data_IF_064050362380
#
_entry.id   IF_064050362380
#
_cell.length_a   1.000
_cell.length_b   1.000
_cell.length_c   1.000
_cell.angle_alpha   90.00
_cell.angle_beta   90.00
_cell.angle_gamma   90.00
#
_symmetry.space_group_name_H-M   'P 1'
#
loop_
_entity.id
_entity.type
_entity.pdbx_description
1 polymer ?
#
# COMPACT_ATOMS: atom_id res chain seq x y z
N UNK A 1 34.43 -14.44 9.86
CA UNK A 1 33.05 -13.31 10.01
C UNK A 1 32.13 -13.45 9.45
N UNK A 2 31.16 -13.81 9.50
CA UNK A 2 30.51 -14.58 8.61
C UNK A 2 29.63 -12.91 8.99
N UNK A 3 29.27 -12.33 7.54
CA UNK A 3 28.57 -11.34 7.39
C UNK A 3 26.96 -11.69 7.14
N UNK A 4 26.77 -11.71 8.34
CA UNK A 4 24.69 -11.72 8.64
C UNK A 4 24.32 -10.76 7.82
N UNK A 5 24.26 -11.36 6.31
CA UNK A 5 23.28 -10.76 5.61
C UNK A 5 21.72 -10.46 6.46
N UNK A 6 21.36 -9.95 7.07
CA UNK A 6 19.69 -9.87 7.32
C UNK A 6 19.01 -9.39 5.83
N UNK A 7 18.44 -10.53 5.69
CA UNK A 7 17.64 -10.76 3.92
C UNK A 7 16.88 -8.77 4.95
N UNK A 8 16.89 -8.27 3.81
CA UNK A 8 15.89 -7.17 3.85
C UNK A 8 14.12 -7.63 4.23
N UNK A 9 13.44 -7.95 5.79
CA UNK A 9 12.04 -8.77 5.48
C UNK A 9 11.30 -7.87 4.92
N UNK A 10 11.55 -8.13 3.14
CA UNK A 10 10.95 -7.34 2.11
C UNK A 10 9.49 -9.35 1.60
N UNK A 11 8.70 -8.83 1.66
CA UNK A 11 7.44 -9.48 1.00
C UNK A 11 7.21 -9.29 0.09
N UNK A 12 6.45 -9.84 -1.15
CA UNK A 12 6.02 -9.40 -2.25
C UNK A 12 4.29 -9.29 -2.43
N UNK A 13 4.19 -7.92 -1.96
CA UNK A 13 3.13 -7.59 -2.01
C UNK A 13 1.95 -7.02 -2.67
N UNK A 14 0.84 -7.06 -3.06
CA UNK A 14 -0.03 -6.62 -4.59
C UNK A 14 -1.09 -5.89 -3.41
N UNK A 15 -1.54 -4.34 -3.33
CA UNK A 15 -2.57 -4.09 -3.31
C UNK A 15 -3.42 -3.66 -4.39
N UNK A 16 -5.03 -3.80 -4.83
CA UNK A 16 -5.55 -3.58 -5.80
C UNK A 16 -6.81 -2.22 -5.23
N UNK A 17 -6.80 -1.41 -5.71
CA UNK A 17 -7.65 0.01 -5.50
C UNK A 17 -8.71 -0.08 -6.40
N UNK A 18 -10.16 0.27 -5.92
CA UNK A 18 -11.43 0.18 -6.92
C UNK A 18 -12.06 1.27 -6.11
N UNK A 19 -13.01 1.96 -7.59
CA UNK A 19 -13.42 3.13 -7.30
C UNK A 19 -14.41 2.85 -6.36
N UNK A 20 -15.41 1.62 -6.66
CA UNK A 20 -16.56 1.51 -6.01
C UNK A 20 -16.61 0.18 -5.28
N UNK A 21 -18.04 0.02 -4.56
CA UNK A 21 -17.46 -1.20 -3.84
C UNK A 21 -17.69 -2.12 -4.40
N UNK A 22 -17.57 -3.70 -3.64
CA UNK A 22 -17.92 -4.83 -4.31
C UNK A 22 -16.26 -4.73 -5.35
N UNK A 23 -15.57 -3.90 -5.44
CA UNK A 23 -14.18 -4.41 -6.04
C UNK A 23 -14.96 -3.89 -7.91
N UNK A 24 -15.38 -3.04 -7.89
CA UNK A 24 -16.31 -2.11 -9.26
C UNK A 24 -15.58 -0.96 -9.67
N UNK A 25 -14.95 -0.89 -10.71
CA UNK A 25 -14.58 0.32 -11.18
C UNK A 25 -13.05 0.15 -10.87
N UNK A 26 -11.78 -0.87 -11.19
CA UNK A 26 -10.18 -0.91 -10.87
C UNK A 26 -9.89 0.70 -10.83
N UNK A 27 -9.31 1.02 -9.99
CA UNK A 27 -8.41 2.33 -10.11
C UNK A 27 -6.57 2.06 -10.55
N UNK A 28 -6.21 1.35 -9.71
CA UNK A 28 -4.70 0.60 -9.41
C UNK A 28 -4.57 -0.58 -8.78
N UNK A 29 -3.77 -1.05 -9.43
CA UNK A 29 -2.19 -2.24 -8.82
C UNK A 29 -1.54 -2.23 -8.79
N UNK A 30 -1.07 -1.87 -6.74
CA UNK A 30 0.41 -1.73 -6.96
C UNK A 30 1.01 -2.60 -6.15
N UNK A 31 2.42 -2.82 -6.77
CA UNK A 31 3.23 -3.53 -5.84
C UNK A 31 4.02 -3.20 -5.27
N UNK A 32 4.50 -3.68 -3.80
CA UNK A 32 5.30 -3.27 -2.82
C UNK A 32 6.05 -4.43 -2.27
N UNK A 33 7.41 -4.05 -1.58
CA UNK A 33 8.10 -4.94 -0.60
C UNK A 33 8.90 -4.55 0.79
N UNK A 34 7.64 -3.47 1.21
CA UNK A 34 8.17 -2.90 2.30
C UNK A 34 7.29 -2.62 3.50
N UNK A 35 7.13 -3.06 4.60
CA UNK A 35 5.94 -2.43 5.69
C UNK A 35 6.52 -1.55 6.21
N UNK A 36 5.61 -0.68 6.83
CA UNK A 36 5.71 0.83 8.09
C UNK A 36 6.69 1.54 6.80
N UNK A 37 6.17 1.84 5.61
CA UNK A 37 6.54 2.61 4.57
C UNK A 37 4.96 3.20 4.42
N UNK A 38 5.22 4.29 4.36
CA UNK A 38 3.76 5.30 4.04
C UNK A 38 4.12 5.64 2.60
N UNK A 39 2.59 4.75 2.03
CA UNK A 39 2.09 5.11 0.51
C UNK A 39 1.36 6.00 0.00
N UNK A 40 1.47 7.18 -0.27
CA UNK A 40 0.78 8.24 -0.22
C UNK A 40 0.14 8.14 -1.51
N UNK A 41 -1.10 8.18 -1.72
CA UNK A 41 -2.17 7.62 -2.59
C UNK A 41 -2.46 9.18 -3.43
N UNK A 42 -2.67 9.86 -3.02
CA UNK A 42 -3.41 11.69 -3.70
C UNK A 42 -2.17 11.99 -4.34
N UNK A 43 -2.86 11.85 -5.67
CA UNK A 43 -2.15 12.13 -6.51
C UNK A 43 -2.76 11.49 -7.95
N UNK A 44 -3.52 12.24 -8.87
CA UNK A 44 -4.52 12.30 -10.13
C UNK A 44 -5.81 11.39 -9.55
N UNK A 45 -6.14 10.19 -10.16
CA UNK A 45 -7.61 9.72 -10.19
C UNK A 45 -7.71 9.30 -8.63
N UNK A 46 -6.53 8.93 -8.06
CA UNK A 46 -6.90 7.89 -7.00
C UNK A 46 -7.11 8.48 -5.84
N UNK A 47 -7.02 10.08 -5.50
CA UNK A 47 -7.38 10.60 -4.43
C UNK A 47 -8.48 10.68 -4.15
N UNK A 48 -9.30 10.30 -2.64
CA UNK A 48 -10.45 10.36 -2.31
C UNK A 48 -11.36 9.92 -3.15
N UNK A 49 -10.80 8.39 -3.89
CA UNK A 49 -12.30 7.66 -4.84
C UNK A 49 -12.13 6.54 -4.49
N UNK A 50 -11.33 5.76 -3.50
CA UNK A 50 -11.47 4.38 -3.19
C UNK A 50 -12.43 3.81 -2.20
N UNK A 51 -13.23 3.14 -2.84
CA UNK A 51 -14.54 2.48 -1.87
C UNK A 51 -14.36 0.95 -1.45
N UNK A 52 -13.35 0.38 -2.03
CA UNK A 52 -12.80 -1.07 -1.88
C UNK A 52 -11.76 -2.00 -2.52
N UNK A 53 -10.82 -2.81 -1.36
CA UNK A 53 -9.67 -3.21 -1.90
C UNK A 53 -9.57 -4.33 -1.58
N UNK A 54 -8.48 -5.16 -2.65
CA UNK A 54 -7.92 -6.06 -2.57
C UNK A 54 -6.75 -6.50 -2.12
N UNK A 55 -6.15 -7.48 -1.54
CA UNK A 55 -4.53 -7.39 -1.48
C UNK A 55 -4.03 -9.16 -1.47
N UNK A 56 -3.12 -9.40 -1.95
CA UNK A 56 -2.44 -10.41 -1.31
C UNK A 56 -0.95 -10.41 -1.37
N UNK A 57 -0.09 -11.17 -0.63
CA UNK A 57 1.04 -11.07 -0.23
C UNK A 57 1.72 -10.13 0.64
N UNK A 58 0.84 -9.62 0.92
CA UNK A 58 1.42 -8.96 2.85
C UNK A 58 1.48 -9.76 3.43
N UNK A 59 2.84 -9.57 4.81
CA UNK A 59 2.78 -10.13 5.72
C UNK A 59 1.41 -10.46 6.65
N UNK A 60 1.86 -11.74 7.13
CA UNK A 60 0.55 -12.35 8.18
C UNK A 60 0.61 -12.07 9.87
N UNK A 61 2.17 -12.02 10.10
CA UNK A 61 2.78 -11.95 11.26
C UNK A 61 3.24 -10.23 11.76
N UNK A 62 3.00 -9.97 13.00
CA UNK A 62 3.72 -8.76 13.24
C UNK A 62 4.41 -8.94 14.77
N UNK A 63 5.59 -7.83 15.14
CA UNK A 63 6.12 -7.97 16.27
C UNK A 63 6.58 -6.57 16.98
N UNK A 64 5.26 -5.94 16.29
CA UNK A 64 5.60 -3.95 17.26
C UNK A 64 4.39 -4.57 18.26
N UNK A 65 5.18 -3.64 19.47
CA UNK A 65 4.18 -3.62 20.71
C UNK A 65 3.43 -4.85 21.29
N UNK A 66 4.05 -6.10 21.11
CA UNK A 66 2.97 -7.51 21.82
C UNK A 66 2.21 -7.99 20.78
N UNK A 67 2.28 -6.85 19.60
CA UNK A 67 1.39 -7.66 18.05
C UNK A 67 1.85 -8.44 17.49
N UNK A 68 1.23 -9.87 17.29
CA UNK A 68 1.44 -11.12 16.50
C UNK A 68 0.85 -11.05 15.12
N UNK A 69 0.09 -10.26 14.93
CA UNK A 69 -0.62 -10.23 13.63
C UNK A 69 -0.55 -8.73 12.95
N UNK A 70 0.05 -8.92 11.42
CA UNK A 70 0.55 -7.41 10.42
C UNK A 70 -1.50 -6.84 10.32
N UNK A 71 -1.32 -5.49 10.19
CA UNK A 71 -2.73 -5.11 9.63
C UNK A 71 -2.07 -4.10 8.33
N UNK A 72 -3.07 -3.84 7.84
CA UNK A 72 -3.02 -2.57 6.78
C UNK A 72 -4.08 -1.69 7.35
N UNK A 73 -3.27 -0.43 7.57
CA UNK A 73 -4.29 0.42 7.86
C UNK A 73 -4.07 1.75 6.40
N UNK A 74 -5.68 2.35 6.35
CA UNK A 74 -5.46 3.43 5.39
C UNK A 74 -6.08 4.71 5.77
N UNK A 75 -5.56 5.17 5.97
CA UNK A 75 -6.00 6.96 6.51
C UNK A 75 -6.49 8.00 5.41
N UNK A 76 -6.92 9.33 5.98
CA UNK A 76 -7.82 10.01 5.13
C UNK A 76 -6.93 11.00 4.65
N UNK A 77 -5.70 11.55 4.96
CA UNK A 77 -4.40 12.43 4.92
C UNK A 77 -3.08 11.51 4.15
N UNK A 78 -2.73 12.53 3.90
CA UNK A 78 -0.95 12.02 3.00
C UNK A 78 -0.14 11.88 4.83
N UNK A 79 0.74 10.68 4.15
CA UNK A 79 1.70 10.93 5.51
C UNK A 79 1.31 10.03 6.72
N UNK A 80 0.20 9.37 6.53
CA UNK A 80 -0.21 8.03 7.21
C UNK A 80 -0.79 8.72 8.56
N UNK A 81 -1.64 9.90 7.91
CA UNK A 81 -2.07 10.60 9.46
C UNK A 81 -3.65 10.78 9.48
N UNK A 82 -4.20 11.23 10.54
CA UNK A 82 -5.59 11.97 10.72
C UNK A 82 -6.93 10.41 10.98
N UNK A 83 -7.97 10.91 10.77
CA UNK A 83 -8.54 9.69 10.45
C UNK A 83 -8.42 8.02 9.79
N UNK A 84 -8.06 7.37 10.45
CA UNK A 84 -8.19 5.88 10.01
C UNK A 84 -8.61 4.37 10.48
N UNK A 85 -8.40 3.52 9.16
CA UNK A 85 -9.52 2.24 9.72
C UNK A 85 -8.17 1.24 9.34
N UNK A 86 -8.06 -0.12 9.92
CA UNK A 86 -6.77 -0.97 10.07
C UNK A 86 -7.96 -2.68 9.68
N UNK A 87 -7.15 -2.85 8.65
CA UNK A 87 -7.52 -3.88 8.57
C UNK A 87 -6.75 -5.53 9.04
N UNK A 88 -7.23 -6.63 9.23
CA UNK A 88 -5.87 -7.81 9.34
C UNK A 88 -5.92 -7.88 7.95
N UNK A 89 -4.13 -8.14 7.62
CA UNK A 89 -3.98 -8.69 6.25
C UNK A 89 -4.21 -10.17 6.16
N UNK A 90 -4.26 -10.71 6.77
CA UNK A 90 -5.00 -11.99 6.65
C UNK A 90 -6.46 -12.11 6.03
N UNK A 91 -7.20 -11.08 5.90
CA UNK A 91 -8.16 -10.74 5.38
C UNK A 91 -8.93 -10.57 3.95
N UNK A 92 -7.21 -10.56 3.42
CA UNK A 92 -7.14 -10.22 1.80
C UNK A 92 -7.65 -9.14 0.88
N UNK A 93 -9.12 -8.58 1.86
CA UNK A 93 -9.55 -7.70 1.35
C UNK A 93 -10.64 -6.58 2.00
N UNK A 94 -11.45 -5.71 1.58
CA UNK A 94 -12.56 -4.86 2.16
C UNK A 94 -13.36 -4.47 1.18
N UNK A 95 -14.73 -5.18 1.42
CA UNK A 95 -15.64 -4.96 0.48
C UNK A 95 -16.04 -3.58 -0.13
N UNK A 96 -16.01 -3.03 1.22
CA UNK A 96 -17.14 -1.37 1.49
C UNK A 96 -15.97 -0.59 2.46
N UNK A 97 -15.94 0.49 2.01
CA UNK A 97 -15.47 1.08 3.10
C UNK A 97 -16.93 2.30 3.53
N UNK A 98 -17.73 2.24 2.98
CA UNK A 98 -19.23 3.21 3.49
C UNK A 98 -18.93 3.17 5.27
N UNK A 99 -19.18 2.43 5.27
CA UNK A 99 -19.37 1.75 6.78
C UNK A 99 -18.77 2.16 8.32
N UNK A 100 -17.40 2.58 7.21
CA UNK A 100 -16.01 2.96 8.01
C UNK A 100 -15.74 4.42 8.58
N UNK A 101 -16.29 5.08 7.58
CA UNK A 101 -16.60 6.64 7.40
C UNK A 101 -14.79 7.33 6.85
N UNK A 102 -14.23 6.56 6.11
CA UNK A 102 -13.20 6.60 5.01
C UNK A 102 -13.34 6.29 3.92
N UNK A 103 -14.62 6.12 3.20
CA UNK A 103 -15.29 5.84 2.06
C UNK A 103 -14.90 6.95 0.89
N UNK A 104 -13.88 6.81 -0.10
CA UNK A 104 -13.84 8.08 -1.19
C UNK A 104 -12.94 9.36 -0.77
N UNK A 105 -12.45 8.83 1.01
CA UNK A 105 -11.57 9.74 1.36
C UNK A 105 -10.22 9.55 1.96
N UNK A 106 -9.69 8.30 1.04
CA UNK A 106 -8.27 7.73 1.26
C UNK A 106 -7.20 8.16 0.25
N UNK A 107 -6.01 8.69 1.37
CA UNK A 107 -5.21 9.66 0.50
C UNK A 107 -3.64 9.07 0.80
N UNK A 108 -3.66 7.93 1.63
CA UNK A 108 -2.26 7.19 2.14
C UNK A 108 -2.83 5.75 2.47
N UNK A 109 -1.66 4.55 2.66
CA UNK A 109 -1.66 3.51 3.44
C UNK A 109 -0.69 3.09 3.61
N UNK A 110 -0.75 1.85 5.04
CA UNK A 110 0.71 1.76 5.41
C UNK A 110 0.25 0.38 6.35
N UNK A 111 1.41 -0.58 5.74
CA UNK A 111 1.58 -2.24 6.11
C UNK A 111 2.27 -2.27 7.77
N UNK A 112 1.21 -2.38 8.91
CA UNK A 112 2.13 -2.29 10.14
C UNK A 112 2.59 -3.94 10.18
N UNK A 113 4.11 -3.86 10.15
CA UNK A 113 4.68 -5.32 10.46
C UNK A 113 5.27 -5.28 11.82
N UNK A 114 6.60 -4.20 11.56
CA UNK A 114 7.56 -3.92 12.65
C UNK A 114 7.49 -2.93 13.68
N UNK A 115 6.56 -2.27 13.42
CA UNK A 115 6.44 -0.95 13.73
C UNK A 115 4.75 -0.48 13.47
N UNK A 116 4.47 0.84 15.14
CA UNK A 116 2.94 1.48 14.13
C UNK A 116 3.61 2.73 13.38
N UNK A 117 4.56 3.17 13.40
CA UNK A 117 4.78 4.11 13.02
C UNK A 117 5.76 3.72 11.62
N UNK A 118 5.93 5.18 11.02
CA UNK A 118 6.88 5.21 9.28
C UNK A 118 8.10 5.15 9.79
N UNK A 119 8.69 3.71 9.81
CA UNK A 119 9.85 3.53 9.49
C UNK A 119 10.92 3.73 8.22
N UNK A 120 10.26 3.03 7.32
CA UNK A 120 10.71 2.92 5.89
C UNK A 120 10.45 4.21 4.52
N UNK A 121 10.39 5.46 5.77
CA UNK A 121 9.91 6.19 5.05
C UNK A 121 8.76 6.57 4.20
N UNK A 122 8.43 7.81 3.45
CA UNK A 122 7.24 8.28 2.90
C UNK A 122 7.64 8.38 1.44
N UNK A 123 6.37 7.42 0.69
CA UNK A 123 6.61 7.50 -0.63
C UNK A 123 5.51 7.59 -1.63
N UNK A 124 5.12 8.45 -2.57
CA UNK A 124 4.19 8.77 -3.45
C UNK A 124 3.76 7.60 -4.24
N UNK A 125 2.69 7.30 -4.51
CA UNK A 125 2.63 5.87 -5.67
C UNK A 125 2.37 6.41 -7.33
N UNK A 126 2.46 7.59 -7.64
CA UNK A 126 2.81 8.31 -8.84
C UNK A 126 3.63 8.60 -8.76
N UNK A 127 4.91 8.84 -8.44
CA UNK A 127 6.59 8.89 -8.63
C UNK A 127 6.77 7.19 -9.14
N UNK A 128 5.82 6.27 -8.30
CA UNK A 128 6.99 4.86 -8.62
C UNK A 128 5.77 4.07 -10.44
N UNK A 129 4.81 4.76 -10.47
CA UNK A 129 3.96 4.75 -11.60
C UNK A 129 4.85 5.52 -13.11
N UNK A 130 5.43 6.63 -12.92
CA UNK A 130 5.96 7.51 -13.35
C UNK A 130 7.87 6.61 -13.98
N UNK A 131 8.23 6.51 -13.01
CA UNK A 131 9.39 5.44 -12.91
C UNK A 131 9.14 4.38 -13.90
N UNK A 132 8.00 3.69 -13.62
CA UNK A 132 7.71 2.23 -14.66
C UNK A 132 7.48 2.50 -15.80
N UNK A 133 7.01 4.06 -16.43
CA UNK A 133 6.76 4.44 -17.46
C UNK A 133 7.74 4.60 -18.28
N UNK A 134 8.98 5.00 -17.62
CA UNK A 134 10.17 5.78 -18.17
C UNK A 134 11.17 4.63 -18.54
N UNK A 135 10.88 3.70 -18.11
CA UNK A 135 11.99 2.37 -18.27
C UNK A 135 11.27 1.62 -18.91
N UNK A 136 9.64 1.45 -19.80
CA UNK A 136 9.47 0.98 -20.77
C UNK A 136 9.45 1.64 -22.00
N UNK A 137 9.94 2.92 -22.55
CA UNK A 137 10.97 4.22 -23.33
C UNK A 137 12.21 3.74 -22.69
N UNK A 138 12.56 3.51 -22.14
CA UNK A 138 14.55 2.52 -22.42
C UNK A 138 14.58 1.88 -23.28
N UNK A 139 13.63 1.14 -23.54
CA UNK A 139 13.65 -0.62 -24.17
C UNK A 139 13.32 -0.35 -25.71
N UNK A 140 12.93 1.03 -26.33
CA UNK A 140 12.94 0.80 -28.00
C UNK A 140 13.51 1.99 -28.61
N UNK A 141 14.85 1.72 -28.37
CA UNK A 141 15.48 2.45 -29.55
C UNK A 141 16.95 1.48 -29.91
N UNK A 142 16.94 0.24 -30.25
CA UNK A 142 17.72 -0.23 -31.64
C UNK A 142 17.06 -0.80 -32.52
N UNK A 143 17.37 -0.18 -33.60
CA UNK A 143 16.84 -0.35 -35.01
C UNK A 143 16.69 1.16 -36.27
N UNK A 144 17.75 1.43 -36.32
CA UNK A 144 17.77 2.43 -37.67
C UNK A 144 19.21 2.50 -37.88
#
# INVERSE_FOLDING_TARGET
MTINFYTVDGFSGEINFYRDTNYRYNLALFTFTKANRCFNMACGAYNDAVSSVKWSGLPSTASYDGASKAKVVFYVNKGCTGKSKSFSTSLSRVQSFVDTGINDLISSFMVLQSSKTVENGVTSLCSLEATALDDEHANNTIGG
#
